data_IF_136050651979
#
_entry.id   IF_136050651979
#
_cell.length_a   1.000
_cell.length_b   1.000
_cell.length_c   1.000
_cell.angle_alpha   90.00
_cell.angle_beta   90.00
_cell.angle_gamma   90.00
#
_symmetry.space_group_name_H-M   'P 1'
#
loop_
_entity.id
_entity.type
_entity.pdbx_description
1 polymer ?
#
# COMPACT_ATOMS: atom_id res chain seq x y z
N UNK A 1 8.75 3.43 2.18
CA UNK A 1 8.77 2.64 3.82
C UNK A 1 10.23 3.11 4.80
N UNK A 2 10.05 2.82 5.99
CA UNK A 2 10.97 3.70 6.91
C UNK A 2 11.31 3.28 8.14
N UNK A 3 12.05 2.97 8.96
CA UNK A 3 11.81 2.77 9.94
C UNK A 3 12.81 3.91 11.10
N UNK A 4 11.33 3.49 12.67
CA UNK A 4 12.08 4.88 13.60
C UNK A 4 12.34 4.56 14.22
N UNK A 5 12.98 5.01 15.86
CA UNK A 5 12.84 4.68 16.82
C UNK A 5 12.09 4.86 17.68
N UNK A 6 11.05 6.39 17.33
CA UNK A 6 10.40 7.03 17.76
C UNK A 6 8.68 6.58 17.92
N UNK A 7 8.22 5.51 17.29
CA UNK A 7 6.97 4.99 16.74
C UNK A 7 7.10 3.49 18.39
N UNK A 8 5.64 2.88 18.43
CA UNK A 8 5.79 1.86 19.29
C UNK A 8 5.10 0.61 18.02
N UNK A 9 4.31 1.04 17.25
CA UNK A 9 3.38 0.25 16.47
C UNK A 9 3.57 0.64 14.87
N UNK A 10 3.48 -0.09 13.96
CA UNK A 10 3.73 0.04 12.31
C UNK A 10 2.37 1.06 12.25
N UNK A 11 2.53 1.75 11.30
CA UNK A 11 1.51 2.44 10.69
C UNK A 11 1.95 3.01 9.51
N UNK A 12 0.83 2.64 8.41
CA UNK A 12 0.56 2.96 6.65
C UNK A 12 0.05 3.43 6.19
N UNK A 13 0.08 4.01 5.03
CA UNK A 13 -0.54 4.60 4.61
C UNK A 13 -0.98 4.25 2.75
N UNK A 14 -2.00 4.41 2.61
CA UNK A 14 -2.33 4.08 1.23
C UNK A 14 -2.87 5.29 0.36
N UNK A 15 -2.50 6.04 -0.63
CA UNK A 15 -2.72 6.76 -1.24
C UNK A 15 -2.96 6.30 -3.20
N UNK A 16 -3.72 7.24 -3.60
CA UNK A 16 -4.25 7.05 -4.73
C UNK A 16 -4.19 8.02 -5.37
N UNK A 17 -3.67 8.43 -7.02
CA UNK A 17 -3.35 9.51 -7.59
C UNK A 17 -4.18 8.58 -9.03
N UNK A 18 -5.12 9.61 -8.85
CA UNK A 18 -5.93 9.41 -10.50
C UNK A 18 -5.02 9.18 -11.66
N UNK A 19 -4.94 10.72 -11.81
CA UNK A 19 -4.05 10.70 -13.22
C UNK A 19 -2.27 10.90 -13.06
N UNK A 20 -2.08 9.66 -12.05
CA UNK A 20 -0.85 9.32 -12.02
C UNK A 20 -0.07 10.23 -10.99
N UNK A 21 1.71 9.96 -11.17
CA UNK A 21 2.50 11.06 -10.84
C UNK A 21 4.03 10.69 -11.54
N UNK A 22 4.36 11.85 -11.82
CA UNK A 22 5.68 11.22 -11.83
C UNK A 22 6.80 11.07 -11.32
N UNK A 23 7.26 10.21 -10.80
CA UNK A 23 8.16 9.54 -9.92
C UNK A 23 9.10 8.52 -10.37
N UNK A 24 9.99 8.76 -11.41
CA UNK A 24 10.98 8.06 -12.40
C UNK A 24 10.79 6.48 -11.64
N UNK A 25 9.96 6.13 -12.21
CA UNK A 25 9.43 4.56 -11.64
C UNK A 25 10.19 3.63 -12.63
N UNK A 26 10.50 2.27 -12.40
CA UNK A 26 11.38 1.41 -12.97
C UNK A 26 10.86 1.27 -14.75
N UNK A 27 9.54 1.18 -14.62
CA UNK A 27 9.00 1.26 -15.93
C UNK A 27 8.27 2.41 -16.85
N UNK A 28 9.21 3.96 -16.59
CA UNK A 28 8.82 4.77 -16.67
C UNK A 28 7.39 5.16 -16.96
N UNK A 29 6.19 4.58 -16.16
CA UNK A 29 5.32 4.81 -16.04
C UNK A 29 4.86 5.74 -15.12
N UNK A 30 3.52 6.79 -14.84
CA UNK A 30 3.35 7.28 -13.79
C UNK A 30 2.30 6.88 -12.95
N UNK A 31 3.26 6.89 -11.46
CA UNK A 31 3.04 5.98 -10.12
C UNK A 31 1.23 6.39 -9.70
N UNK A 32 0.46 5.79 -9.89
CA UNK A 32 -1.15 5.89 -9.71
C UNK A 32 -1.31 5.75 -7.88
N UNK A 33 -0.22 4.42 -7.08
CA UNK A 33 -0.33 4.21 -5.76
C UNK A 33 0.72 4.42 -5.35
N UNK A 34 0.70 4.83 -3.91
CA UNK A 34 1.81 5.13 -2.80
C UNK A 34 1.41 4.17 -1.76
N UNK A 35 2.39 3.68 -0.80
CA UNK A 35 2.38 2.94 0.31
C UNK A 35 3.26 3.21 1.15
N UNK A 36 3.13 4.25 2.22
CA UNK A 36 3.85 4.31 3.31
C UNK A 36 4.22 3.29 4.16
N UNK A 37 4.69 2.85 4.84
CA UNK A 37 4.69 1.78 6.02
C UNK A 37 5.99 2.53 6.91
N UNK A 38 5.96 3.02 8.12
CA UNK A 38 6.39 3.21 9.26
C UNK A 38 6.74 2.25 10.16
N UNK A 39 7.84 1.25 10.43
CA UNK A 39 7.75 0.68 11.80
C UNK A 39 8.81 0.84 13.02
N UNK A 40 8.86 0.43 13.53
CA UNK A 40 9.57 0.65 14.97
C UNK A 40 11.23 -0.04 14.61
N UNK A 41 11.77 0.56 14.97
CA UNK A 41 13.63 0.17 14.46
C UNK A 41 13.92 -1.80 15.06
N UNK A 42 13.09 -2.04 16.46
CA UNK A 42 13.16 -3.23 16.24
C UNK A 42 12.27 -4.21 16.09
N UNK A 43 11.40 -3.65 15.23
CA UNK A 43 10.43 -4.30 14.38
C UNK A 43 10.25 -5.32 12.73
N UNK A 44 11.67 -5.65 12.59
CA UNK A 44 12.28 -6.34 11.13
C UNK A 44 11.15 -7.12 10.41
N UNK A 45 10.70 -8.15 11.37
CA UNK A 45 10.28 -9.55 11.11
C UNK A 45 8.28 -8.78 10.92
N UNK A 46 7.72 -7.91 11.24
CA UNK A 46 7.00 -7.54 11.12
C UNK A 46 6.69 -6.36 9.56
N UNK A 47 7.71 -5.61 9.84
CA UNK A 47 8.11 -4.85 8.66
C UNK A 47 8.04 -5.18 7.51
N UNK A 48 9.03 -6.56 7.09
CA UNK A 48 8.53 -7.61 5.92
C UNK A 48 7.77 -8.27 5.96
N UNK A 49 7.12 -8.43 6.99
CA UNK A 49 5.24 -9.21 6.87
C UNK A 49 4.41 -8.01 5.80
N UNK A 50 4.73 -6.66 6.73
CA UNK A 50 3.37 -5.51 5.84
C UNK A 50 3.95 -5.25 4.24
N UNK A 51 5.29 -5.27 3.98
CA UNK A 51 5.95 -5.08 2.79
C UNK A 51 5.20 -6.28 1.92
N UNK A 52 5.67 -7.62 2.69
CA UNK A 52 4.93 -8.67 1.40
C UNK A 52 3.43 -8.71 1.06
N UNK A 53 2.90 -8.58 2.08
CA UNK A 53 1.41 -8.39 2.21
C UNK A 53 0.76 -7.28 0.80
N UNK A 54 1.27 -5.91 1.48
CA UNK A 54 1.11 -5.17 0.47
C UNK A 54 1.32 -5.12 -0.89
N UNK A 55 2.63 -5.99 -1.11
CA UNK A 55 3.36 -6.16 -2.54
C UNK A 55 2.10 -7.26 -3.03
N UNK A 56 1.73 -8.35 -2.82
CA UNK A 56 1.05 -9.31 -2.92
C UNK A 56 -0.31 -8.77 -3.57
N UNK A 57 -0.83 -7.68 -2.76
CA UNK A 57 -2.44 -7.17 -2.58
C UNK A 57 -1.92 -6.41 -4.31
N UNK A 58 -1.28 -5.64 -4.36
CA UNK A 58 -0.77 -4.74 -5.30
C UNK A 58 -0.70 -5.60 -6.64
N UNK A 59 -0.31 -6.92 -6.28
CA UNK A 59 0.02 -7.55 -7.91
C UNK A 59 -1.29 -7.92 -8.64
N UNK A 60 -2.66 -7.96 -7.89
CA UNK A 60 -4.17 -8.09 -8.35
C UNK A 60 -4.32 -7.21 -9.43
N UNK A 61 -4.27 -7.24 -10.65
CA UNK A 61 -4.61 -6.19 -11.98
C UNK A 61 -6.22 -5.47 -11.77
N UNK A 62 -7.04 -6.70 -11.58
CA UNK A 62 -8.88 -6.13 -10.70
C UNK A 62 -8.51 -5.26 -9.67
N UNK A 63 -8.19 -5.87 -8.69
CA UNK A 63 -8.04 -5.20 -7.34
C UNK A 63 -7.40 -3.38 -7.56
N UNK A 64 -6.19 -3.62 -8.59
CA UNK A 64 -5.69 -2.52 -9.03
C UNK A 64 -6.73 -1.56 -9.45
N UNK A 65 -7.67 -2.09 -10.87
CA UNK A 65 -8.67 -1.15 -11.58
C UNK A 65 -9.41 -1.20 -10.63
N UNK A 66 -10.06 -1.47 -9.87
CA UNK A 66 -11.16 -1.44 -8.57
C UNK A 66 -10.58 -0.09 -7.88
N UNK A 67 -9.71 -0.11 -7.33
CA UNK A 67 -8.71 1.16 -6.50
C UNK A 67 -8.75 2.56 -7.40
N UNK A 68 -8.42 2.38 -8.44
CA UNK A 68 -8.62 3.03 -9.73
C UNK A 68 -9.94 3.61 -10.20
N UNK A 69 -10.79 3.07 -10.44
CA UNK A 69 -12.26 3.37 -10.18
C UNK A 69 -13.00 4.04 -9.25
N UNK A 70 -12.73 3.67 -7.98
CA UNK A 70 -13.30 4.75 -6.77
C UNK A 70 -13.38 5.90 -6.96
N UNK A 71 -14.63 5.74 -6.29
CA UNK A 71 -14.90 7.52 -6.18
C UNK A 71 -14.60 7.91 -5.45
N UNK A 72 -14.74 7.14 -3.70
CA UNK A 72 -14.69 7.39 -1.94
C UNK A 72 -13.59 6.71 -1.81
N UNK A 73 -12.82 7.48 -0.52
CA UNK A 73 -11.93 6.86 0.60
C UNK A 73 -12.25 5.83 0.93
N UNK A 74 -13.67 5.60 1.67
CA UNK A 74 -13.92 4.34 2.53
C UNK A 74 -14.06 3.30 1.56
N UNK A 75 -14.64 3.30 -0.08
CA UNK A 75 -14.22 2.24 -1.23
C UNK A 75 -13.06 1.77 -1.46
N UNK A 76 -12.06 2.73 -1.46
CA UNK A 76 -10.75 2.28 -1.63
C UNK A 76 -10.13 1.22 -0.42
N UNK A 77 -10.72 1.46 1.11
CA UNK A 77 -10.20 1.08 2.07
C UNK A 77 -11.17 -0.62 2.04
N UNK A 78 -12.44 -0.22 1.68
CA UNK A 78 -13.23 -1.84 1.78
C UNK A 78 -12.43 -2.44 0.89
N UNK A 79 -12.28 -2.61 -0.49
CA UNK A 79 -11.67 -3.22 -1.33
C UNK A 79 -10.05 -3.78 -1.04
N UNK A 80 -9.53 -3.20 -0.58
CA UNK A 80 -7.88 -3.24 0.10
C UNK A 80 -8.47 -4.33 1.36
N UNK A 81 -9.28 -4.30 1.71
CA UNK A 81 -9.60 -5.04 3.04
C UNK A 81 -10.11 -6.45 2.89
N UNK A 82 -10.88 -6.32 2.12
CA UNK A 82 -11.80 -7.27 1.69
C UNK A 82 -10.40 -8.07 1.06
N UNK A 83 -10.02 -7.75 0.05
CA UNK A 83 -8.67 -8.44 -0.63
C UNK A 83 -7.96 -9.51 -0.17
N UNK A 84 -7.51 -8.06 1.30
CA UNK A 84 -6.49 -8.77 2.18
C UNK A 84 -6.79 -10.15 3.57
N UNK A 85 -8.40 -10.08 3.36
CA UNK A 85 -9.13 -11.07 3.84
C UNK A 85 -9.11 -12.63 3.52
N UNK A 86 -8.60 -12.71 2.29
CA UNK A 86 -8.52 -13.72 1.15
C UNK A 86 -7.46 -14.95 1.87
N UNK A 87 -6.73 -13.88 2.48
CA UNK A 87 -4.83 -14.38 2.66
C UNK A 87 -5.11 -14.58 4.72
N UNK A 88 -6.17 -14.26 4.94
CA UNK A 88 -6.19 -14.93 6.25
C UNK A 88 -7.08 -16.64 6.74
#
# INVERSE_FOLDING_TARGET
>A
HAKLDDIDTITTLFARSKKGIEFESLDKKPVHFICLVIAPANSTGLHLKALARISRLLKNPALREAILSATEVDQIYSILTEEDSKFL
#
